data_IF_823487438747
#
_entry.id   IF_823487438747
#
_cell.length_a   1.000
_cell.length_b   1.000
_cell.length_c   1.000
_cell.angle_alpha   90.00
_cell.angle_beta   90.00
_cell.angle_gamma   90.00
#
_symmetry.space_group_name_H-M   'P 1'
#
loop_
_entity.id
_entity.type
_entity.pdbx_description
1 polymer ?
#
# COMPACT_ATOMS: atom_id res chain seq x y z
N UNK A 1 -5.47 25.70 -8.39
CA UNK A 1 -5.72 25.09 -6.98
C UNK A 1 -5.13 24.73 -6.32
N UNK A 2 -3.92 24.43 -5.36
CA UNK A 2 -3.03 23.21 -4.61
C UNK A 2 -3.84 22.66 -4.04
N UNK A 3 -4.14 21.52 -3.87
CA UNK A 3 -5.34 20.44 -2.96
C UNK A 3 -4.05 20.63 -1.74
N UNK A 4 -4.58 20.77 -0.45
CA UNK A 4 -4.22 20.92 1.14
C UNK A 4 -3.51 19.69 0.94
N UNK A 5 -2.42 19.64 1.48
CA UNK A 5 -1.43 18.26 2.13
C UNK A 5 -1.58 17.76 2.79
N UNK A 6 -2.86 17.70 3.68
CA UNK A 6 -3.45 17.03 4.58
C UNK A 6 -4.69 16.26 4.21
N UNK A 7 -5.49 16.38 3.67
CA UNK A 7 -6.14 15.16 3.18
C UNK A 7 -6.43 13.68 3.07
N UNK A 8 -5.01 13.16 3.22
CA UNK A 8 -4.65 12.03 2.96
C UNK A 8 -4.54 11.32 4.26
N UNK A 9 -4.65 11.96 4.77
CA UNK A 9 -4.36 11.41 6.57
C UNK A 9 -5.66 11.84 7.85
N UNK A 10 -6.40 12.48 7.02
CA UNK A 10 -7.36 12.73 7.63
C UNK A 10 -8.24 11.53 7.96
N UNK A 11 -8.50 10.96 9.49
CA UNK A 11 -9.71 9.78 9.38
C UNK A 11 -11.21 10.25 8.43
N UNK A 12 -11.79 11.06 7.94
CA UNK A 12 -12.58 11.66 7.45
C UNK A 12 -12.69 12.77 6.62
N UNK A 13 -12.31 12.80 5.01
CA UNK A 13 -12.04 13.52 4.77
C UNK A 13 -13.29 14.67 4.32
N UNK A 14 -13.29 16.15 3.95
CA UNK A 14 -14.28 17.03 4.52
C UNK A 14 -14.63 17.21 2.77
N UNK A 15 -14.22 16.38 1.90
CA UNK A 15 -14.76 16.51 0.58
C UNK A 15 -16.05 15.55 0.27
N UNK A 16 -16.97 16.21 -0.48
CA UNK A 16 -17.87 15.44 -0.94
C UNK A 16 -17.85 14.14 -1.63
N UNK A 17 -18.40 12.87 -2.25
CA UNK A 17 -18.32 12.14 -2.68
C UNK A 17 -18.56 12.16 -4.00
N UNK A 18 -17.52 11.44 -4.88
CA UNK A 18 -18.21 11.48 -6.65
C UNK A 18 -17.56 10.57 -6.65
N UNK A 19 -18.21 8.91 -7.10
CA UNK A 19 -17.35 8.08 -6.68
C UNK A 19 -17.00 7.98 -8.56
N UNK A 20 -16.19 7.05 -8.94
CA UNK A 20 -15.29 6.68 -10.31
C UNK A 20 -15.37 5.06 -10.41
N UNK A 21 -15.47 4.84 -11.36
CA UNK A 21 -14.95 3.72 -12.08
C UNK A 21 -13.31 3.58 -12.64
N UNK A 22 -12.71 2.66 -11.70
CA UNK A 22 -11.02 2.72 -12.38
C UNK A 22 -10.68 1.52 -13.17
N UNK A 23 -10.12 1.11 -14.04
CA UNK A 23 -9.62 -0.21 -14.56
C UNK A 23 -8.39 -0.33 -14.25
N UNK A 24 -7.81 -1.17 -13.13
CA UNK A 24 -6.85 -2.12 -13.05
C UNK A 24 -6.54 -2.70 -14.22
N UNK A 25 -5.59 -3.14 -14.98
CA UNK A 25 -5.52 -3.87 -16.36
C UNK A 25 -3.56 -4.22 -16.14
N UNK A 26 -3.37 -5.95 -15.40
CA UNK A 26 -2.18 -6.37 -15.23
C UNK A 26 -2.31 -6.90 -16.12
N UNK A 27 -0.89 -8.28 -16.96
CA UNK A 27 -1.03 -9.18 -17.39
C UNK A 27 -1.77 -10.55 -16.73
N UNK A 28 -2.16 -10.38 -16.23
CA UNK A 28 -2.68 -11.64 -15.04
C UNK A 28 -4.28 -11.50 -14.68
N UNK A 29 -4.33 -10.32 -14.65
CA UNK A 29 -5.65 -9.37 -13.80
C UNK A 29 -6.39 -8.38 -14.75
N UNK A 30 -7.34 -8.45 -14.70
CA UNK A 30 -8.58 -7.39 -15.25
C UNK A 30 -9.34 -6.49 -14.31
N UNK A 31 -9.44 -5.63 -13.08
CA UNK A 31 -10.30 -5.77 -12.22
C UNK A 31 -10.76 -4.49 -12.47
N UNK A 32 -11.67 -3.71 -11.75
CA UNK A 32 -12.93 -2.46 -12.45
C UNK A 32 -13.00 -2.38 -10.54
N UNK A 33 -12.57 -1.58 -10.54
CA UNK A 33 -12.71 -0.87 -8.80
C UNK A 33 -13.27 0.68 -8.81
N UNK A 34 -14.08 0.94 -8.09
CA UNK A 34 -14.83 1.81 -7.13
C UNK A 34 -13.55 3.04 -6.72
N UNK A 35 -13.43 4.15 -7.09
CA UNK A 35 -12.90 5.00 -6.07
C UNK A 35 -13.40 6.46 -6.22
N UNK A 36 -13.19 6.90 -5.36
CA UNK A 36 -13.79 8.33 -4.58
C UNK A 36 -12.68 9.18 -4.44
N UNK A 37 -13.72 10.95 -4.92
CA UNK A 37 -13.29 12.11 -3.81
C UNK A 37 -12.02 12.25 -2.19
N UNK A 38 -11.41 11.96 -2.05
CA UNK A 38 -10.78 12.36 -0.56
C UNK A 38 -9.54 10.94 -0.68
N UNK A 39 -9.94 10.34 -1.60
CA UNK A 39 -9.18 8.66 -1.72
C UNK A 39 -7.71 8.79 -2.42
N UNK A 40 -6.68 8.75 -1.84
CA UNK A 40 -5.43 8.31 -3.07
C UNK A 40 -5.44 7.88 -4.43
N UNK A 41 -5.45 7.92 -5.79
CA UNK A 41 -5.54 7.54 -6.74
C UNK A 41 -6.95 7.84 -7.44
N UNK A 42 -7.78 8.33 -6.88
CA UNK A 42 -8.96 8.70 -7.58
C UNK A 42 -9.57 8.70 -8.81
N UNK A 43 -8.15 9.79 -9.74
CA UNK A 43 -8.34 9.65 -11.18
C UNK A 43 -8.24 8.75 -11.87
N UNK A 44 -7.26 7.78 -11.73
CA UNK A 44 -7.00 6.54 -11.91
C UNK A 44 -6.22 5.43 -11.50
N UNK A 45 -5.88 4.26 -11.90
CA UNK A 45 -4.73 3.32 -11.13
C UNK A 45 -3.54 4.48 -10.74
N UNK A 46 -2.77 4.58 -9.50
CA UNK A 46 -1.46 5.26 -9.74
C UNK A 46 -0.20 4.58 -10.51
N UNK A 47 0.40 5.18 -11.25
CA UNK A 47 1.82 4.45 -11.83
C UNK A 47 2.42 4.21 -10.87
N UNK A 48 2.99 4.67 -9.58
CA UNK A 48 3.44 3.62 -8.50
C UNK A 48 2.80 2.68 -8.47
N UNK A 49 1.38 2.68 -8.37
CA UNK A 49 0.91 1.56 -8.01
C UNK A 49 1.30 0.00 -8.94
N UNK A 50 0.93 0.98 -10.31
CA UNK A 50 1.00 -0.45 -11.38
C UNK A 50 2.58 -0.90 -11.38
N UNK A 51 3.69 -0.15 -11.06
CA UNK A 51 5.14 -0.67 -11.15
C UNK A 51 5.08 -1.48 -9.99
N UNK A 52 4.37 -1.12 -9.03
CA UNK A 52 4.81 -2.28 -7.49
C UNK A 52 4.47 -3.40 -7.79
N UNK A 53 2.75 -2.82 -8.36
CA UNK A 53 2.36 -4.68 -8.39
C UNK A 53 3.07 -5.48 -9.80
N UNK A 54 3.63 -5.07 -10.84
CA UNK A 54 4.35 -5.45 -11.78
C UNK A 54 6.18 -5.81 -11.59
N UNK A 55 6.29 -5.15 -10.49
CA UNK A 55 7.98 -5.25 -10.28
C UNK A 55 8.26 -5.80 -9.20
N UNK A 56 7.98 -6.10 -7.75
CA UNK A 56 7.59 -6.53 -7.15
C UNK A 56 7.65 -8.26 -6.98
N UNK A 57 8.23 -8.82 -5.83
CA UNK A 57 7.46 -10.09 -5.92
C UNK A 57 6.49 -10.48 -5.67
N UNK A 58 6.17 -11.80 -6.71
CA UNK A 58 4.63 -12.43 -5.97
C UNK A 58 4.37 -12.32 -4.38
N UNK A 59 3.12 -12.15 -3.64
CA UNK A 59 2.64 -12.30 -2.89
C UNK A 59 3.37 -13.84 -1.91
N UNK A 60 3.75 -13.68 -0.67
CA UNK A 60 3.51 -15.34 0.09
C UNK A 60 2.21 -15.86 -0.33
N UNK A 61 2.04 -17.46 -0.94
CA UNK A 61 0.69 -17.94 -0.63
C UNK A 61 0.02 -18.30 0.05
N UNK A 62 0.17 -18.42 1.12
CA UNK A 62 0.08 -17.87 2.74
C UNK A 62 0.21 -17.02 4.10
N UNK A 63 -0.06 -17.06 4.80
CA UNK A 63 -0.01 -15.97 5.96
C UNK A 63 -0.88 -14.79 5.91
N UNK A 64 0.14 -13.93 6.43
CA UNK A 64 -0.92 -12.77 6.61
C UNK A 64 0.01 -11.34 5.73
N UNK A 65 -0.90 -10.97 4.74
CA UNK A 65 0.29 -9.34 3.73
C UNK A 65 -0.33 -8.32 4.58
N UNK A 66 0.23 -7.77 4.02
CA UNK A 66 -0.43 -6.04 4.50
C UNK A 66 -0.13 -5.10 3.52
N UNK A 67 -1.03 -4.66 2.75
CA UNK A 67 -1.52 -3.56 1.59
C UNK A 67 -1.42 -2.45 3.17
N UNK A 68 -0.36 -1.02 3.06
CA UNK A 68 -0.15 -0.25 4.02
C UNK A 68 -0.19 0.78 3.41
N UNK A 69 -1.71 1.76 3.55
CA UNK A 69 -2.76 2.58 2.86
C UNK A 69 -2.97 2.34 1.54
N UNK A 70 -3.52 1.55 1.43
CA UNK A 70 -4.13 0.58 0.77
C UNK A 70 -5.36 1.54 0.08
N UNK A 71 -5.55 2.67 -0.11
CA UNK A 71 -6.45 3.89 -0.75
C UNK A 71 -7.63 2.61 -0.76
N UNK A 72 -7.95 2.88 -2.23
CA UNK A 72 -9.59 1.82 -2.35
C UNK A 72 -9.17 0.60 -2.38
N UNK A 73 -7.63 0.08 -2.95
CA UNK A 73 -7.36 -1.40 -2.47
C UNK A 73 -7.18 -1.62 -3.64
N UNK A 74 -6.29 -0.91 -4.76
CA UNK A 74 -5.64 -2.09 -5.89
C UNK A 74 -4.62 -2.52 -5.54
N UNK A 75 -3.90 -2.44 -4.54
CA UNK A 75 -2.91 -3.41 -4.44
C UNK A 75 -3.59 -4.51 -3.26
N UNK A 76 -4.03 -4.23 -2.36
CA UNK A 76 -5.01 -5.48 -1.38
C UNK A 76 -5.76 -6.31 -2.53
N UNK A 77 -6.55 -6.02 -3.32
CA UNK A 77 -7.32 -6.89 -4.41
C UNK A 77 -6.46 -7.65 -4.70
N UNK A 78 -5.43 -7.52 -6.34
CA UNK A 78 -4.12 -8.09 -6.41
C UNK A 78 -3.72 -8.52 -6.30
N UNK A 79 -3.20 -8.49 -4.68
CA UNK A 79 -2.62 -9.48 -3.86
C UNK A 79 -3.48 -11.13 -3.08
N UNK A 80 -5.10 -10.44 -2.91
CA UNK A 80 -5.45 -10.79 -2.51
C UNK A 80 -6.12 -12.21 -3.48
N UNK A 81 -6.17 -12.07 -4.81
CA UNK A 81 -6.41 -12.65 -6.10
C UNK A 81 -5.52 -13.65 -6.76
N UNK A 82 -3.88 -12.84 -6.13
CA UNK A 82 -2.97 -13.72 -6.86
C UNK A 82 -2.48 -14.76 -5.58
N UNK A 83 -2.77 -14.49 -4.38
CA UNK A 83 -2.65 -15.28 -3.10
C UNK A 83 -3.70 -15.96 -2.31
N UNK A 84 -4.46 -16.34 -2.88
CA UNK A 84 -6.07 -16.85 -2.28
C UNK A 84 -5.96 -18.01 -1.03
N UNK A 85 -4.56 -18.16 -0.59
CA UNK A 85 -4.58 -18.99 0.23
C UNK A 85 -4.11 -18.32 1.40
N UNK A 86 -3.57 -16.52 1.21
CA UNK A 86 -3.04 -15.42 1.89
C UNK A 86 -4.65 -14.95 2.33
N UNK A 87 -4.09 -14.22 3.95
CA UNK A 87 -4.92 -13.58 4.26
C UNK A 87 -3.95 -11.69 4.23
N UNK A 88 -4.79 -11.28 3.51
CA UNK A 88 -4.51 -9.54 3.47
C UNK A 88 -5.02 -8.78 3.84
N UNK A 89 -4.88 -7.98 4.58
CA UNK A 89 -4.91 -6.46 5.51
C UNK A 89 -4.82 -5.57 4.51
N UNK A 90 -5.75 -4.93 4.14
CA UNK A 90 -5.66 -3.49 3.61
C UNK A 90 -6.08 -2.43 4.71
N UNK A 91 -4.85 -2.21 4.95
CA UNK A 91 -4.83 -0.97 6.08
C UNK A 91 -5.18 0.31 5.44
N UNK A 92 -5.46 1.37 6.43
CA UNK A 92 -5.64 3.06 5.92
C UNK A 92 -6.50 3.78 7.09
N UNK A 93 -5.51 4.76 7.34
CA UNK A 93 -6.42 5.47 8.57
C UNK A 93 -7.25 6.30 8.05
N UNK A 94 -7.78 6.72 6.76
CA UNK A 94 -8.98 7.34 5.73
C UNK A 94 -9.96 6.00 5.78
N UNK A 95 -11.26 6.21 6.69
CA UNK A 95 -12.65 5.64 6.99
C UNK A 95 -13.04 5.49 5.20
N UNK A 96 -13.12 6.36 4.76
CA UNK A 96 -13.45 6.57 3.00
C UNK A 96 -12.69 5.19 2.08
N UNK A 97 -11.27 5.53 2.05
CA UNK A 97 -10.10 4.24 1.80
C UNK A 97 -10.72 3.04 2.23
N UNK A 98 -11.03 2.40 3.29
CA UNK A 98 -11.37 1.21 4.10
C UNK A 98 -12.47 1.13 3.76
N UNK A 99 -13.27 1.55 3.57
CA UNK A 99 -14.88 1.22 2.78
C UNK A 99 -14.81 0.55 1.58
N UNK A 100 -14.14 1.71 0.38
CA UNK A 100 -13.76 1.52 -0.40
C UNK A 100 -13.22 0.57 -0.70
N UNK A 101 -11.83 -0.47 -0.07
CA UNK A 101 -11.15 -1.28 -0.30
C UNK A 101 -12.20 -2.67 0.27
N UNK A 102 -13.12 -2.43 1.06
CA UNK A 102 -13.92 -3.56 1.32
C UNK A 102 -15.20 -3.92 0.74
N UNK A 103 -15.55 -2.77 -0.30
CA UNK A 103 -16.21 -2.98 -1.40
C UNK A 103 -15.75 -3.61 -2.81
N UNK A 104 -14.48 -2.86 -3.02
CA UNK A 104 -13.74 -3.52 -4.21
C UNK A 104 -13.49 -4.80 -3.72
N UNK A 105 -13.02 -5.55 -2.75
CA UNK A 105 -12.85 -6.88 -2.08
C UNK A 105 -13.62 -7.83 -2.59
N UNK A 106 -15.07 -7.56 -2.27
CA UNK A 106 -16.24 -7.98 -2.25
C UNK A 106 -16.33 -8.33 -3.76
N UNK A 107 -16.35 -6.45 -4.63
CA UNK A 107 -17.03 -7.12 -6.13
C UNK A 107 -15.75 -8.04 -6.70
N UNK A 108 -14.44 -8.12 -6.46
CA UNK A 108 -13.66 -8.63 -7.20
C UNK A 108 -13.68 -10.02 -6.76
N UNK A 109 -14.51 -10.72 -5.88
CA UNK A 109 -14.52 -11.75 -5.11
C UNK A 109 -13.32 -12.22 -4.17
N UNK A 110 -12.82 -11.18 -3.70
CA UNK A 110 -11.41 -11.43 -3.14
C UNK A 110 -12.20 -11.89 -1.84
N UNK A 111 -12.61 -12.77 -0.91
CA UNK A 111 -13.10 -12.77 0.06
C UNK A 111 -11.76 -12.88 1.22
N UNK A 112 -10.74 -13.34 0.56
CA UNK A 112 -9.71 -13.09 1.99
C UNK A 112 -8.91 -11.77 2.14
N UNK A 113 -9.79 -10.49 1.68
CA UNK A 113 -9.36 -9.22 1.99
C UNK A 113 -9.82 -8.86 3.42
N UNK A 114 -9.35 -8.48 4.49
CA UNK A 114 -9.91 -7.46 5.46
C UNK A 114 -9.70 -6.12 5.15
N UNK A 115 -10.41 -5.55 5.14
CA UNK A 115 -10.15 -3.71 5.05
C UNK A 115 -10.15 -2.86 6.54
N UNK A 116 -9.25 -2.47 6.92
CA UNK A 116 -9.24 -2.17 8.38
C UNK A 116 -9.00 -0.62 8.40
N UNK A 117 -8.80 -0.11 9.52
CA UNK A 117 -8.13 1.32 10.56
C UNK A 117 -7.03 0.28 10.88
N UNK A 118 -5.97 1.15 11.45
CA UNK A 118 -4.64 0.76 12.05
C UNK A 118 -4.80 0.38 13.51
N UNK A 119 -6.42 0.70 14.37
CA UNK A 119 -6.44 0.63 15.46
C UNK A 119 -7.29 -1.13 15.52
N UNK A 120 -8.21 -1.38 14.10
CA UNK A 120 -8.73 -2.78 13.88
C UNK A 120 -7.63 -3.77 13.72
N UNK A 121 -6.85 -3.49 13.46
CA UNK A 121 -5.47 -4.59 12.75
C UNK A 121 -4.96 -4.81 14.62
N UNK A 122 -5.24 -6.65 14.58
CA UNK A 122 -4.13 -7.12 15.95
C UNK A 122 -2.96 -6.71 16.23
N UNK A 123 -2.87 -5.80 17.29
CA UNK A 123 -1.34 -5.36 17.71
C UNK A 123 -0.27 -6.58 17.69
N UNK A 124 -0.23 -7.39 18.02
CA UNK A 124 0.70 -8.94 17.68
C UNK A 124 0.57 -9.31 16.32
N UNK A 125 -0.18 -8.84 15.55
CA UNK A 125 -0.13 -9.87 14.17
C UNK A 125 1.08 -9.77 13.53
N UNK A 126 1.86 -10.26 12.82
CA UNK A 126 3.02 -10.22 12.30
C UNK A 126 2.82 -10.88 10.88
N UNK A 127 3.64 -10.34 9.69
CA UNK A 127 3.39 -10.23 8.70
C UNK A 127 4.36 -10.69 7.75
N UNK A 128 3.75 -11.41 6.67
CA UNK A 128 4.95 -12.89 5.56
C UNK A 128 4.99 -11.52 4.53
N UNK A 129 4.58 -10.36 4.36
CA UNK A 129 4.92 -9.48 3.98
C UNK A 129 4.46 -8.06 3.59
N UNK A 130 5.05 -6.83 3.65
CA UNK A 130 4.00 -6.07 3.40
C UNK A 130 4.08 -5.05 2.06
N UNK A 131 3.33 -4.50 1.47
CA UNK A 131 2.86 -3.69 0.18
C UNK A 131 2.99 -2.58 0.46
N UNK A 132 3.32 -1.39 -0.26
CA UNK A 132 3.09 -0.14 0.06
C UNK A 132 3.23 1.18 -1.27
N UNK A 133 2.35 1.63 -1.73
CA UNK A 133 2.72 2.65 -2.19
C UNK A 133 2.27 3.98 -1.22
N UNK A 134 3.41 4.42 -0.62
CA UNK A 134 3.37 5.14 0.57
C UNK A 134 3.43 6.70 0.50
N UNK A 135 2.60 7.38 1.38
CA UNK A 135 2.27 8.68 0.92
C UNK A 135 3.65 9.85 1.36
N UNK A 136 4.59 10.04 0.00
CA UNK A 136 5.71 10.55 0.56
C UNK A 136 5.33 12.21 0.47
N UNK A 137 4.50 12.71 -0.10
CA UNK A 137 3.89 14.12 -0.35
C UNK A 137 3.79 14.76 1.23
N UNK A 138 3.29 13.95 2.49
CA UNK A 138 2.79 14.22 3.19
C UNK A 138 4.03 14.99 4.28
N UNK A 139 4.94 14.47 3.98
CA UNK A 139 6.51 14.96 4.17
C UNK A 139 7.14 13.62 5.15
N UNK A 140 8.82 13.92 5.54
CA UNK A 140 8.58 12.70 6.02
C UNK A 140 9.13 12.64 7.14
N UNK A 141 8.84 13.43 8.60
CA UNK A 141 8.01 13.14 9.74
C UNK A 141 7.00 11.70 9.87
N UNK A 142 5.74 12.64 9.32
CA UNK A 142 4.53 11.42 9.16
C UNK A 142 4.60 10.05 8.19
N UNK A 143 5.72 9.82 7.12
CA UNK A 143 5.90 9.36 6.48
C UNK A 143 6.88 7.52 7.25
N UNK A 144 8.03 8.51 8.01
CA UNK A 144 9.11 7.98 9.08
C UNK A 144 8.29 7.27 9.91
N UNK A 145 7.30 7.93 10.80
CA UNK A 145 6.82 7.34 11.66
C UNK A 145 5.81 6.09 11.38
N UNK A 146 4.43 6.28 10.13
CA UNK A 146 3.98 5.08 9.71
C UNK A 146 5.12 3.82 9.34
N UNK A 147 6.07 4.27 8.84
CA UNK A 147 7.15 3.09 8.45
C UNK A 147 7.99 2.29 9.62
N UNK A 148 7.61 2.87 11.02
CA UNK A 148 8.07 2.70 11.90
C UNK A 148 7.33 2.15 12.53
N UNK A 149 6.10 2.24 12.81
CA UNK A 149 4.81 1.37 13.10
C UNK A 149 4.69 0.26 12.78
N UNK A 150 4.97 -0.04 11.06
CA UNK A 150 4.63 -1.05 10.75
C UNK A 150 5.72 -2.22 10.58
N UNK A 151 6.89 -1.16 10.02
CA UNK A 151 7.56 -2.48 9.66
C UNK A 151 8.63 -3.19 10.39
N UNK A 152 8.41 -3.04 11.48
CA UNK A 152 8.86 -4.20 12.76
C UNK A 152 8.22 -5.59 13.00
N UNK A 153 6.68 -4.81 12.45
CA UNK A 153 5.64 -6.29 12.32
C UNK A 153 6.42 -7.46 11.56
N UNK A 154 7.01 -7.46 10.15
CA UNK A 154 7.65 -8.28 9.60
C UNK A 154 8.26 -9.60 10.83
N UNK A 155 7.56 -10.65 9.85
CA UNK A 155 8.45 -12.00 10.79
C UNK A 155 9.37 -12.39 9.83
N UNK A 156 10.54 -12.47 11.02
CA UNK A 156 11.67 -13.19 10.62
C UNK A 156 11.80 -13.67 9.00
N UNK A 157 12.73 -12.85 8.42
CA UNK A 157 13.24 -13.07 7.09
C UNK A 157 12.29 -12.00 6.00
N UNK A 158 10.96 -12.11 6.58
CA UNK A 158 10.28 -11.25 5.78
C UNK A 158 10.04 -10.17 5.21
N UNK A 159 9.62 -9.39 4.08
CA UNK A 159 9.97 -8.67 3.17
C UNK A 159 9.04 -7.41 3.21
N UNK A 160 9.36 -6.12 3.46
CA UNK A 160 8.17 -4.90 2.64
C UNK A 160 9.29 -4.21 1.46
N UNK A 161 8.16 -4.40 0.32
CA UNK A 161 8.24 -3.73 -1.13
C UNK A 161 7.33 -2.70 -0.99
N UNK A 162 8.18 -1.47 -1.14
CA UNK A 162 7.80 0.06 -0.90
C UNK A 162 8.09 0.89 -2.45
N UNK A 163 7.11 0.97 -3.16
CA UNK A 163 7.21 2.00 -4.15
C UNK A 163 7.44 3.25 -4.04
N UNK A 164 8.74 4.03 -4.63
CA UNK A 164 8.63 5.57 -4.46
C UNK A 164 8.93 6.33 -5.49
N UNK A 165 8.29 6.85 -5.90
CA UNK A 165 8.66 8.23 -7.13
C UNK A 165 10.33 8.80 -6.45
N UNK A 166 11.41 8.46 -7.68
CA UNK A 166 12.72 9.00 -7.32
C UNK A 166 13.20 10.32 -7.04
N UNK A 167 12.56 11.15 -7.53
CA UNK A 167 11.80 12.52 -7.66
C UNK A 167 11.92 13.07 -5.85
N UNK A 168 10.90 12.06 -5.39
CA UNK A 168 10.14 12.23 -4.15
C UNK A 168 11.09 12.01 -2.83
N UNK A 169 12.02 11.18 -3.29
CA UNK A 169 13.22 11.08 -2.49
C UNK A 169 13.28 9.38 -2.37
N UNK A 170 13.19 8.62 -2.71
CA UNK A 170 13.33 7.53 -3.00
C UNK A 170 15.07 6.72 -2.37
N UNK A 171 16.26 7.72 -2.83
CA UNK A 171 17.71 7.35 -2.40
C UNK A 171 17.26 8.17 -1.03
N UNK A 172 16.72 9.03 -0.32
CA UNK A 172 16.76 9.51 0.88
C UNK A 172 15.76 8.65 2.11
N UNK A 173 15.42 8.50 1.57
CA UNK A 173 14.83 6.75 1.95
C UNK A 173 15.09 5.77 2.43
N UNK A 174 15.55 5.69 1.27
CA UNK A 174 16.27 4.12 1.41
C UNK A 174 17.56 4.08 2.62
N UNK A 175 18.93 4.95 2.38
CA UNK A 175 19.59 5.59 3.56
C UNK A 175 18.97 5.77 4.79
N UNK A 176 17.61 6.73 5.01
CA UNK A 176 16.86 7.05 6.40
C UNK A 176 16.67 5.14 6.81
N UNK A 177 16.09 4.20 5.78
CA UNK A 177 15.58 3.08 6.38
C UNK A 177 16.80 2.36 7.20
N UNK A 178 17.96 2.21 6.40
CA UNK A 178 19.49 1.47 6.43
C UNK A 178 19.87 1.92 7.80
N UNK A 179 19.57 3.36 8.30
CA UNK A 179 20.12 4.16 10.06
C UNK A 179 19.07 3.70 10.55
N UNK A 180 17.86 3.51 9.73
CA UNK A 180 16.91 2.64 11.10
C UNK A 180 17.41 0.93 11.64
N UNK A 181 18.49 0.44 10.78
CA UNK A 181 18.49 -0.91 10.87
C UNK A 181 17.97 -1.93 9.87
N UNK A 182 17.48 -1.44 9.40
CA UNK A 182 17.16 -2.26 7.97
C UNK A 182 18.18 -2.44 7.01
N UNK A 183 17.53 -3.76 6.10
CA UNK A 183 18.40 -4.28 5.18
C UNK A 183 17.41 -3.18 3.83
N UNK A 184 18.10 -2.69 3.02
CA UNK A 184 17.39 -2.14 1.75
C UNK A 184 18.16 -2.57 0.41
N UNK A 185 17.25 -3.09 -0.37
CA UNK A 185 17.72 -3.28 -1.49
C UNK A 185 16.86 -2.31 -2.63
N UNK A 186 17.27 -2.46 -3.68
CA UNK A 186 16.28 -1.51 -4.63
C UNK A 186 17.00 -2.82 -5.97
N UNK A 187 15.21 -3.45 -6.47
CA UNK A 187 14.19 -4.28 -6.83
C UNK A 187 14.46 -4.06 -8.38
N UNK A 188 13.72 -3.07 -8.71
CA UNK A 188 13.93 -2.56 -9.75
C UNK A 188 13.23 -1.21 -9.87
N UNK A 189 13.84 -0.31 -11.25
CA UNK A 189 13.49 1.10 -11.49
C UNK A 189 12.80 1.36 -12.65
N UNK A 190 11.45 1.58 -12.92
CA UNK A 190 11.14 2.26 -14.06
C UNK A 190 10.08 3.31 -14.07
N UNK A 191 10.05 3.84 -15.02
CA UNK A 191 9.07 4.86 -15.22
C UNK A 191 9.54 5.87 -14.03
N UNK A 192 10.36 6.46 -13.62
CA UNK A 192 10.93 7.27 -12.76
C UNK A 192 10.42 6.88 -10.67
N UNK A 193 9.80 5.92 -10.97
CA UNK A 193 9.85 4.79 -9.67
C UNK A 193 11.08 4.01 -9.50
N UNK A 194 10.82 3.37 -8.06
CA UNK A 194 11.57 2.70 -7.47
C UNK A 194 11.18 1.63 -6.87
N UNK A 195 11.05 0.13 -6.75
CA UNK A 195 10.90 -0.65 -6.01
C UNK A 195 11.98 -0.91 -4.88
N UNK A 196 11.70 -0.87 -3.15
CA UNK A 196 12.23 -1.19 -2.50
C UNK A 196 12.47 -2.41 -1.67
N UNK A 197 12.92 -3.22 -1.64
CA UNK A 197 12.93 -4.74 -0.85
C UNK A 197 13.47 -3.93 0.74
N UNK A 198 12.67 -3.23 1.71
CA UNK A 198 12.92 -3.58 3.08
C UNK A 198 12.94 -5.07 4.00
N UNK A 199 14.35 -4.81 4.84
CA UNK A 199 13.65 -6.44 5.54
C UNK A 199 14.56 -6.13 6.88
N UNK A 200 13.93 -6.55 8.21
CA UNK A 200 14.54 -6.43 9.29
C UNK A 200 16.02 -7.16 9.47
N UNK A 201 17.21 -6.35 9.83
CA UNK A 201 18.53 -6.73 9.89
C UNK A 201 18.66 -8.38 10.70
N UNK A 202 19.43 -8.74 10.49
CA UNK A 202 19.45 -9.94 10.82
C UNK A 202 20.46 -10.25 12.31
#
# INVERSE_FOLDING_TARGET
MSIPKTQYFEARPEVGSRPRTVRLHLADLDLQLQADRGVFGSKGVDLGTLVLLREAPLPPAEGEILDLGCGYGPIAVTLARRAPGAHVWAGDVNERAVELARANAAAAEASNVTAATPDQVPVGLRFEAIYSNPPVRVGKAPLHRLLMDWLPRLKPGAAAYLVVQRNLGSDSLAAWLAEQGFSVARLRSKKGYRVLEVRAAS
#
